data_IF_728671844330
#
_entry.id   IF_728671844330
#
_cell.length_a   1.000
_cell.length_b   1.000
_cell.length_c   1.000
_cell.angle_alpha   90.00
_cell.angle_beta   90.00
_cell.angle_gamma   90.00
#
_symmetry.space_group_name_H-M   'P 1'
#
loop_
_entity.id
_entity.type
_entity.pdbx_description
1 polymer ?
#
# COMPACT_ATOMS: atom_id res chain seq x y z
N UNK A 1 -16.35 -31.18 9.07
CA UNK A 1 -15.40 -30.21 9.72
C UNK A 1 -14.81 -29.23 8.96
N UNK A 2 -14.56 -28.31 8.75
CA UNK A 2 -13.99 -27.71 8.07
C UNK A 2 -13.10 -26.23 8.92
N UNK A 3 -11.87 -26.05 8.73
CA UNK A 3 -10.77 -25.44 9.32
C UNK A 3 -11.16 -24.30 9.99
N UNK A 4 -10.38 -24.22 10.79
CA UNK A 4 -10.27 -22.16 11.15
C UNK A 4 -8.60 -21.81 10.32
N UNK A 5 -9.29 -21.13 9.47
CA UNK A 5 -8.11 -20.15 9.25
C UNK A 5 -7.86 -19.22 9.83
N UNK A 6 -6.90 -19.28 10.81
CA UNK A 6 -6.31 -18.34 11.76
C UNK A 6 -5.43 -17.57 11.04
N UNK A 7 -6.50 -16.55 10.46
CA UNK A 7 -5.89 -15.03 9.45
C UNK A 7 -4.69 -14.16 10.25
N UNK A 8 -3.78 -14.47 10.42
CA UNK A 8 -2.63 -13.83 11.08
C UNK A 8 -3.06 -12.19 10.20
N UNK A 9 -3.82 -11.32 11.05
CA UNK A 9 -3.64 -10.36 10.80
C UNK A 9 -2.14 -9.58 10.48
N UNK A 10 -1.71 -9.92 9.64
CA UNK A 10 -0.09 -9.04 9.45
C UNK A 10 -0.84 -7.21 9.23
N UNK A 11 -0.34 -6.58 10.28
CA UNK A 11 -1.08 -5.26 10.35
C UNK A 11 -0.20 -4.53 9.50
N UNK A 12 -0.79 -4.05 8.39
CA UNK A 12 -0.03 -3.36 7.34
C UNK A 12 -0.21 -1.54 7.65
N UNK A 13 0.35 -1.73 8.23
CA UNK A 13 0.53 -0.31 8.84
C UNK A 13 1.97 0.19 8.37
N UNK A 14 2.17 1.21 7.74
CA UNK A 14 3.98 1.35 7.76
C UNK A 14 4.18 3.22 8.37
N UNK A 15 5.25 3.44 8.81
CA UNK A 15 5.40 5.10 9.22
C UNK A 15 5.66 5.71 8.42
N UNK A 16 5.15 6.99 8.67
CA UNK A 16 5.23 8.53 7.76
C UNK A 16 5.98 9.21 8.17
N UNK A 17 7.37 9.26 7.97
CA UNK A 17 8.04 10.38 8.66
C UNK A 17 7.63 11.65 8.24
N UNK A 18 6.72 12.29 7.74
CA UNK A 18 6.44 13.47 7.62
C UNK A 18 5.21 14.12 8.64
N UNK A 19 4.41 13.27 9.25
CA UNK A 19 3.68 12.92 10.01
C UNK A 19 3.70 12.55 11.75
N UNK A 20 5.49 12.03 11.40
CA UNK A 20 5.35 10.86 12.41
C UNK A 20 4.69 10.18 12.95
N UNK A 21 3.92 9.69 12.15
CA UNK A 21 2.96 8.40 12.75
C UNK A 21 2.74 7.01 11.78
N UNK A 22 2.41 6.20 12.32
CA UNK A 22 1.81 5.14 11.79
C UNK A 22 0.82 5.14 10.85
N UNK A 23 0.43 4.96 9.43
CA UNK A 23 -0.46 5.08 8.54
C UNK A 23 -0.76 3.71 8.11
N UNK A 24 -2.05 2.97 7.83
CA UNK A 24 -2.50 1.94 7.20
C UNK A 24 -2.14 1.90 5.64
N UNK A 25 -1.24 1.18 5.17
CA UNK A 25 -0.65 1.17 3.70
C UNK A 25 -1.97 0.97 3.00
N UNK A 26 -2.83 0.42 3.17
CA UNK A 26 -4.53 0.25 2.44
C UNK A 26 -4.07 1.47 2.35
N UNK A 27 -4.67 2.85 2.69
CA UNK A 27 -5.43 3.65 2.91
C UNK A 27 -4.60 4.16 2.39
N UNK A 28 -3.32 4.22 1.46
CA UNK A 28 -2.38 5.08 1.11
C UNK A 28 -1.83 5.94 1.81
N UNK A 29 -0.93 7.16 1.62
CA UNK A 29 -0.29 8.08 1.89
C UNK A 29 -1.35 9.22 1.96
N UNK A 30 -1.40 10.23 3.04
CA UNK A 30 -2.43 10.88 3.25
C UNK A 30 -2.06 11.90 2.77
N UNK A 31 -0.93 12.36 2.23
CA UNK A 31 -0.26 13.36 1.15
C UNK A 31 -0.23 12.69 -0.22
N UNK A 32 -0.97 12.56 -0.75
CA UNK A 32 -0.61 12.23 -2.35
C UNK A 32 0.13 13.14 -2.94
N UNK A 33 -0.71 14.44 -2.79
CA UNK A 33 -0.84 15.56 -3.84
C UNK A 33 0.75 16.65 -2.96
N UNK A 34 1.24 16.24 -1.84
CA UNK A 34 2.00 17.20 -1.30
C UNK A 34 3.51 16.77 -1.22
N UNK A 35 5.04 17.34 -1.77
CA UNK A 35 6.28 17.21 -1.73
C UNK A 35 6.43 16.55 -0.71
N UNK A 36 6.64 15.18 -0.85
CA UNK A 36 7.33 14.20 0.70
C UNK A 36 9.06 14.07 0.10
N UNK A 37 9.68 14.18 0.57
CA UNK A 37 11.34 14.60 0.60
C UNK A 37 11.81 12.39 0.55
N UNK A 38 10.75 12.00 1.24
CA UNK A 38 10.97 10.46 1.59
C UNK A 38 9.68 9.71 0.44
N UNK A 39 9.56 10.13 -0.80
CA UNK A 39 8.25 9.80 -1.35
C UNK A 39 8.79 8.42 -2.41
N UNK A 40 9.81 8.89 -2.79
CA UNK A 40 10.77 7.47 -3.38
C UNK A 40 10.90 6.77 -2.87
N UNK A 41 11.43 6.87 -1.27
CA UNK A 41 11.68 5.31 -0.11
C UNK A 41 10.14 5.29 0.67
N UNK A 42 9.34 5.65 0.05
CA UNK A 42 7.84 5.70 1.10
C UNK A 42 7.43 3.82 0.16
N UNK A 43 7.90 3.07 1.19
CA UNK A 43 7.17 1.71 0.79
C UNK A 43 5.54 2.02 0.26
N UNK A 44 4.83 3.05 0.95
CA UNK A 44 3.12 3.40 0.41
C UNK A 44 3.05 3.33 -1.11
N UNK A 45 4.18 4.84 -1.41
CA UNK A 45 3.59 5.28 -2.54
C UNK A 45 4.73 3.72 -3.56
N UNK A 46 5.88 3.13 -3.18
CA UNK A 46 5.80 1.92 -4.19
C UNK A 46 4.61 0.88 -4.38
N UNK A 47 3.80 0.60 -3.09
CA UNK A 47 2.90 -0.65 -3.34
C UNK A 47 1.69 0.57 -3.87
N UNK A 48 1.67 1.24 -3.62
CA UNK A 48 0.44 1.58 -4.97
C UNK A 48 0.94 1.98 -6.20
N UNK A 49 2.26 2.47 -6.73
CA UNK A 49 2.74 2.34 -7.70
C UNK A 49 3.05 0.85 -8.41
N UNK A 50 3.01 -0.27 -7.32
CA UNK A 50 2.77 -2.05 -7.82
C UNK A 50 1.43 -2.37 -7.97
N UNK A 51 0.48 -1.89 -7.62
CA UNK A 51 -0.76 -1.86 -7.36
C UNK A 51 -1.40 -1.44 -8.71
N UNK A 52 -0.87 -0.23 -9.16
CA UNK A 52 -1.42 0.49 -10.16
C UNK A 52 -0.80 -0.27 -11.73
N UNK A 53 0.50 -0.58 -11.77
CA UNK A 53 1.15 -1.81 -12.88
C UNK A 53 0.27 -2.69 -12.73
N UNK A 54 0.12 -3.49 -11.57
CA UNK A 54 -1.20 -5.03 -11.75
C UNK A 54 -1.80 -4.58 -12.26
N UNK A 55 -2.94 -3.61 -12.03
CA UNK A 55 -4.34 -3.59 -12.21
C UNK A 55 -4.04 -3.39 -14.08
N UNK A 56 -3.44 -2.36 -14.32
CA UNK A 56 -2.79 -2.20 -16.16
C UNK A 56 -2.61 -3.46 -16.80
N UNK A 57 -1.70 -4.27 -15.96
CA UNK A 57 -1.44 -5.75 -16.37
C UNK A 57 -2.75 -6.47 -16.60
N UNK A 58 -3.30 -6.60 -15.22
CA UNK A 58 -4.72 -7.28 -15.30
C UNK A 58 -6.06 -7.12 -16.51
N UNK A 59 -5.83 -5.69 -16.77
CA UNK A 59 -7.19 -5.49 -18.00
C UNK A 59 -6.68 -5.37 -19.50
N UNK A 60 -5.21 -6.29 -19.74
CA UNK A 60 -4.55 -7.06 -21.07
C UNK A 60 -5.30 -8.09 -20.97
N UNK A 61 -5.76 -9.02 -20.13
CA UNK A 61 -5.80 -10.52 -20.04
C UNK A 61 -7.21 -10.74 -20.18
N UNK A 62 -8.31 -9.77 -20.00
CA UNK A 62 -9.54 -10.41 -20.61
C UNK A 62 -10.64 -9.42 -21.30
N UNK A 63 -9.28 -9.17 -22.69
CA UNK A 63 -9.99 -8.27 -23.75
C UNK A 63 -9.63 -9.34 -24.57
#
# INVERSE_FOLDING_TARGET
MFMAHSTTQMEHTAYCEKDQCQVEIDKGCRHPTDYCQFRKACIIHFMNQEKSREKRRKTLEDE
#
